data_IF_308300150326
#
_entry.id   IF_308300150326
#
_cell.length_a   1.000
_cell.length_b   1.000
_cell.length_c   1.000
_cell.angle_alpha   90.00
_cell.angle_beta   90.00
_cell.angle_gamma   90.00
#
_symmetry.space_group_name_H-M   'P 1'
#
loop_
_entity.id
_entity.type
_entity.pdbx_description
1 polymer ?
#
# COMPACT_ATOMS: atom_id res chain seq x y z
N UNK A 1 -8.99 1.34 -4.36
CA UNK A 1 -7.45 2.22 -4.08
C UNK A 1 -7.69 2.26 -2.28
N UNK A 2 -7.10 2.47 -1.30
CA UNK A 2 -7.05 2.33 0.14
C UNK A 2 -5.38 2.59 0.85
N UNK A 3 -6.09 3.19 1.98
CA UNK A 3 -4.49 3.62 2.77
C UNK A 3 -4.79 3.28 3.94
N UNK A 4 -3.36 2.30 4.49
CA UNK A 4 -3.34 2.51 6.25
C UNK A 4 -2.17 2.83 6.64
N UNK A 5 -2.43 3.75 7.97
CA UNK A 5 -1.24 4.42 8.52
C UNK A 5 -1.05 3.96 9.86
N UNK A 6 0.32 3.43 10.16
CA UNK A 6 0.31 3.23 10.80
C UNK A 6 1.52 3.86 11.68
N UNK A 7 1.32 4.91 12.77
CA UNK A 7 1.44 5.54 13.62
C UNK A 7 1.43 6.03 14.90
N UNK A 8 2.87 5.59 15.69
CA UNK A 8 2.68 5.52 16.92
C UNK A 8 2.03 4.36 18.10
N UNK A 9 1.77 3.45 17.19
CA UNK A 9 1.24 2.08 17.81
C UNK A 9 -0.32 2.59 17.83
N UNK A 10 -0.81 3.39 16.42
CA UNK A 10 -2.37 3.78 16.41
C UNK A 10 -2.65 3.13 14.83
N UNK A 11 -3.30 2.40 14.21
CA UNK A 11 -4.04 1.63 13.31
C UNK A 11 -5.06 2.80 12.87
N UNK A 12 -4.60 2.81 11.83
CA UNK A 12 -5.87 3.78 10.67
C UNK A 12 -5.98 3.28 8.96
N UNK A 13 -7.17 3.73 8.78
CA UNK A 13 -7.19 2.17 7.31
C UNK A 13 -8.44 3.78 6.82
N UNK A 14 -8.32 3.95 5.14
CA UNK A 14 -8.95 4.35 4.63
C UNK A 14 -9.65 3.69 3.23
N UNK A 15 -10.50 3.46 2.72
CA UNK A 15 -10.88 2.68 1.53
C UNK A 15 -10.51 1.83 1.31
N UNK A 16 -10.18 0.97 0.51
CA UNK A 16 -10.32 -0.67 0.10
C UNK A 16 -8.68 -0.87 0.60
N UNK A 17 -8.82 -1.50 1.60
CA UNK A 17 -7.33 -2.29 2.27
C UNK A 17 -7.65 -3.46 2.74
N UNK A 18 -6.47 -4.20 3.32
CA UNK A 18 -6.42 -6.04 4.01
C UNK A 18 -7.35 -5.69 5.29
N UNK A 19 -7.73 -6.23 5.60
CA UNK A 19 -8.10 -6.54 7.36
C UNK A 19 -7.19 -5.82 8.11
N UNK A 20 -7.59 -5.75 9.12
CA UNK A 20 -6.62 -5.08 10.33
C UNK A 20 -5.59 -6.25 10.92
N UNK A 21 -5.51 -7.71 11.10
CA UNK A 21 -4.83 -8.53 11.53
C UNK A 21 -3.74 -8.77 9.74
N UNK A 22 -4.22 -8.67 8.62
CA UNK A 22 -3.36 -8.76 7.25
C UNK A 22 -2.70 -7.27 6.96
N UNK A 23 -3.20 -6.62 7.97
CA UNK A 23 -2.47 -4.84 8.24
C UNK A 23 -1.25 -5.08 8.77
N UNK A 24 -1.41 -5.16 9.85
CA UNK A 24 -0.44 -5.98 10.84
C UNK A 24 0.57 -6.58 10.50
N UNK A 25 0.25 -7.70 10.00
CA UNK A 25 1.12 -8.97 9.19
C UNK A 25 2.16 -8.62 8.36
N UNK A 26 1.64 -7.67 7.32
CA UNK A 26 2.23 -6.98 6.20
C UNK A 26 2.75 -5.49 7.15
N UNK A 27 2.97 -5.35 8.15
CA UNK A 27 3.89 -3.80 8.96
C UNK A 27 4.92 -4.87 9.38
N UNK A 28 4.81 -5.69 9.96
CA UNK A 28 6.37 -6.93 10.34
C UNK A 28 6.99 -7.38 9.37
N UNK A 29 6.32 -7.62 8.28
CA UNK A 29 7.25 -8.32 7.12
C UNK A 29 7.75 -7.01 6.33
N UNK A 30 7.36 -5.57 6.17
CA UNK A 30 7.85 -4.37 5.72
C UNK A 30 8.78 -4.13 6.78
N UNK A 31 9.07 -3.81 7.90
CA UNK A 31 9.58 -3.49 9.02
C UNK A 31 11.37 -4.50 8.70
N UNK A 32 10.87 -5.84 7.83
CA UNK A 32 12.03 -6.56 7.58
C UNK A 32 12.70 -6.57 6.32
N UNK A 33 11.92 -6.05 5.51
CA UNK A 33 11.86 -5.94 3.98
C UNK A 33 12.66 -4.61 3.52
N UNK A 34 11.64 -3.59 3.94
CA UNK A 34 11.75 -2.23 3.86
C UNK A 34 13.10 -1.75 3.68
N UNK A 35 13.95 -1.85 4.73
CA UNK A 35 15.72 -1.31 5.04
C UNK A 35 15.10 0.21 5.61
N UNK A 36 13.65 1.35 6.14
CA UNK A 36 13.66 2.06 6.02
C UNK A 36 13.69 3.38 4.73
N UNK A 37 13.47 2.43 3.34
CA UNK A 37 13.56 3.46 2.22
C UNK A 37 12.00 3.29 1.68
N UNK A 38 11.52 3.97 0.68
CA UNK A 38 10.26 3.52 0.02
C UNK A 38 10.04 2.34 -1.09
N UNK A 39 9.31 1.45 -0.54
CA UNK A 39 8.85 -0.33 -0.92
C UNK A 39 7.85 -0.06 -1.74
N UNK A 40 7.88 -0.27 -3.12
CA UNK A 40 6.94 -0.42 -4.39
C UNK A 40 6.62 -1.51 -4.69
N UNK A 41 6.09 -2.59 -5.19
CA UNK A 41 5.43 -3.62 -5.64
C UNK A 41 4.11 -3.15 -6.13
N UNK A 42 3.97 -3.78 -7.90
CA UNK A 42 2.55 -4.47 -8.47
C UNK A 42 1.83 -5.65 -8.17
N UNK A 43 2.56 -6.07 -7.37
CA UNK A 43 2.08 -7.85 -7.18
C UNK A 43 2.61 -7.69 -5.93
N UNK A 44 2.02 -7.51 -4.53
CA UNK A 44 2.10 -7.75 -3.08
C UNK A 44 2.87 -9.39 -3.11
N UNK A 45 1.83 -10.02 -3.41
CA UNK A 45 1.79 -11.95 -3.74
C UNK A 45 3.05 -12.63 -3.83
N UNK A 46 3.69 -11.66 -5.06
CA UNK A 46 5.03 -12.04 -5.34
C UNK A 46 6.16 -12.17 -4.36
N UNK A 47 6.11 -10.94 -3.45
CA UNK A 47 7.23 -10.62 -2.53
C UNK A 47 6.68 -11.19 -1.34
N UNK A 48 5.36 -11.50 -0.77
CA UNK A 48 4.91 -11.58 0.53
C UNK A 48 3.50 -12.57 -0.02
N UNK A 49 3.92 -13.59 0.01
CA UNK A 49 2.43 -14.66 -0.03
C UNK A 49 1.55 -15.17 0.35
N UNK A 50 1.49 -14.19 1.53
CA UNK A 50 0.16 -14.05 2.58
C UNK A 50 -0.85 -13.08 1.79
N UNK A 51 -0.01 -11.82 1.05
CA UNK A 51 -0.72 -11.24 0.17
C UNK A 51 -1.81 -11.66 -0.81
N UNK A 52 -2.27 -13.03 -0.69
CA UNK A 52 -2.94 -13.65 -1.75
C UNK A 52 -4.29 -13.52 -1.69
N UNK A 53 -4.36 -13.75 0.02
CA UNK A 53 -5.69 -13.39 0.35
C UNK A 53 -6.29 -12.36 0.39
N UNK A 54 -5.46 -11.32 -0.24
CA UNK A 54 -6.09 -10.17 -0.48
C UNK A 54 -5.47 -9.05 -1.85
N UNK A 55 -5.41 -10.10 -2.73
CA UNK A 55 -4.68 -9.58 -3.93
C UNK A 55 -5.60 -8.86 -4.63
N UNK A 56 -7.04 -9.29 -4.08
CA UNK A 56 -7.83 -8.67 -5.26
C UNK A 56 -8.61 -7.45 -4.67
N UNK A 57 -7.99 -6.51 -3.53
CA UNK A 57 -8.42 -5.70 -2.88
C UNK A 57 -7.30 -4.70 -3.09
N UNK A 58 -6.02 -5.57 -3.05
CA UNK A 58 -4.99 -4.46 -2.85
C UNK A 58 -3.55 -5.41 -3.17
N UNK A 59 -3.70 -5.39 -4.60
CA UNK A 59 -2.33 -5.99 -5.72
C UNK A 59 -1.14 -5.29 -5.10
N UNK A 60 -1.33 -4.04 -5.53
CA UNK A 60 -0.07 -3.01 -5.54
C UNK A 60 0.02 -2.30 -4.03
N UNK A 61 1.45 -2.37 -3.98
CA UNK A 61 1.95 -1.47 -2.52
C UNK A 61 3.05 -0.44 -2.76
N UNK A 62 2.56 0.44 -2.05
CA UNK A 62 3.56 1.77 -1.96
C UNK A 62 3.87 2.29 -0.55
N UNK A 63 4.72 1.60 -0.08
CA UNK A 63 4.85 1.76 1.80
C UNK A 63 6.21 2.53 1.72
N UNK A 64 5.60 4.25 2.64
CA UNK A 64 6.41 4.91 3.24
C UNK A 64 6.90 5.01 4.58
N UNK A 65 8.24 4.37 5.14
CA UNK A 65 8.37 4.53 6.10
C UNK A 65 8.38 5.91 6.74
N UNK A 66 7.88 6.33 7.96
CA UNK A 66 7.86 7.97 8.40
C UNK A 66 8.36 8.06 10.02
N UNK A 67 8.82 6.70 10.42
CA UNK A 67 9.74 7.09 11.55
C UNK A 67 11.15 6.01 11.40
N UNK A 68 12.04 6.29 12.43
CA UNK A 68 13.14 5.20 12.40
C UNK A 68 12.96 4.20 13.14
N UNK A 69 12.71 3.90 14.22
CA UNK A 69 12.20 2.60 15.23
C UNK A 69 11.43 2.72 16.62
N UNK A 70 10.50 2.21 16.88
CA UNK A 70 9.75 0.96 15.57
C UNK A 70 9.41 1.76 14.62
N UNK A 71 9.29 1.19 13.17
CA UNK A 71 9.12 1.41 12.00
C UNK A 71 7.39 2.36 12.11
N UNK A 72 6.86 3.24 11.66
CA UNK A 72 5.78 3.60 11.40
C UNK A 72 5.93 3.65 9.87
N UNK A 73 4.53 3.49 9.25
CA UNK A 73 4.19 3.28 8.03
C UNK A 73 3.18 3.87 7.51
N UNK A 74 2.93 4.73 6.46
CA UNK A 74 1.93 4.86 5.47
C UNK A 74 2.09 3.84 4.30
N UNK A 75 0.84 3.48 4.21
CA UNK A 75 1.17 2.37 2.91
C UNK A 75 -0.18 2.67 1.92
N UNK A 76 -0.06 2.46 0.84
CA UNK A 76 -0.78 3.37 0.05
C UNK A 76 -1.59 1.66 -1.20
N UNK A 77 -2.28 1.27 -1.23
CA UNK A 77 -2.77 0.46 -2.33
C UNK A 77 -3.36 0.37 -3.30
N UNK A 78 -3.13 -0.53 -4.63
CA UNK A 78 -3.98 -0.56 -5.81
C UNK A 78 -4.48 -1.50 -5.78
N UNK A 79 -5.63 -1.49 -6.46
CA UNK A 79 -7.15 -3.05 -6.64
C UNK A 79 -5.94 -3.37 -8.26
N UNK A 80 -6.26 -4.92 -8.16
CA UNK A 80 -6.04 -5.32 -9.05
C UNK A 80 -6.26 -4.58 -10.44
N UNK A 81 -5.60 -4.76 -11.66
CA UNK A 81 -5.61 -4.08 -13.09
C UNK A 81 -7.21 -4.79 -13.58
N UNK A 82 -7.46 -5.88 -13.67
CA UNK A 82 -8.38 -6.67 -14.21
C UNK A 82 -10.14 -5.60 -13.82
N UNK A 83 -9.65 -5.41 -12.55
CA UNK A 83 -10.90 -4.98 -11.78
C UNK A 83 -11.79 -3.60 -12.57
N UNK A 84 -9.96 -2.75 -12.20
CA UNK A 84 -10.21 -1.63 -13.38
C UNK A 84 -10.30 -1.43 -14.55
N UNK A 85 -10.45 -2.19 -15.65
CA UNK A 85 -10.61 -2.83 -16.55
C UNK A 85 -11.83 -2.45 -16.87
N UNK A 86 -12.18 -3.71 -16.00
CA UNK A 86 -13.71 -4.38 -16.13
C UNK A 86 -14.81 -3.51 -16.15
N UNK A 87 -14.41 -2.51 -15.34
CA UNK A 87 -15.03 -0.66 -14.96
C UNK A 87 -15.24 -0.43 -16.28
N UNK A 88 -14.10 -0.28 -16.97
CA UNK A 88 -14.33 0.82 -18.00
C UNK A 88 -14.78 0.57 -19.58
N UNK A 89 -14.89 -0.86 -19.22
CA UNK A 89 -15.55 -1.14 -20.71
C UNK A 89 -15.94 -2.68 -20.88
N UNK A 90 -16.76 -3.10 -21.87
CA UNK A 90 -17.20 -4.65 -21.58
C UNK A 90 -16.81 -5.23 -22.52
N UNK A 91 -15.75 -6.38 -22.28
CA UNK A 91 -15.09 -6.99 -23.05
C UNK A 91 -15.59 -8.14 -24.23
N UNK A 92 -17.13 -8.12 -23.76
CA UNK A 92 -17.71 -9.05 -24.73
C UNK A 92 -18.88 -8.58 -25.47
N UNK A 93 -17.87 -8.03 -26.59
CA UNK A 93 -17.89 -7.91 -28.00
C UNK A 93 -17.65 -9.22 -28.93
N UNK A 94 -18.47 -10.06 -29.30
CA UNK A 94 -18.25 -11.25 -30.17
C UNK A 94 -17.68 -10.68 -31.13
N UNK A 95 -16.25 -11.47 -31.17
CA UNK A 95 -16.01 -11.40 -32.43
C UNK A 95 -16.11 -12.31 -33.57
N UNK A 96 -16.39 -11.42 -34.68
CA UNK A 96 -16.48 -12.27 -36.68
C UNK A 96 -14.97 -13.00 -36.44
N UNK A 97 -15.13 -14.31 -36.97
CA UNK A 97 -14.23 -15.19 -37.69
C UNK A 97 -13.52 -14.26 -39.06
N UNK A 98 -12.55 -13.69 -39.12
CA UNK A 98 -11.79 -12.95 -40.34
C UNK A 98 -11.71 -14.36 -41.20
N UNK A 99 -11.37 -14.13 -42.26
CA UNK A 99 -11.07 -15.02 -43.38
C UNK A 99 -9.51 -15.56 -43.51
N UNK A 100 -9.14 -15.14 -42.86
CA UNK A 100 -7.51 -15.84 -42.68
C UNK A 100 -6.72 -16.82 -41.41
N UNK A 101 -8.19 -17.78 -41.03
CA UNK A 101 -7.04 -18.44 -39.92
C UNK A 101 -7.22 -18.05 -38.85
N UNK A 102 -6.82 -18.97 -37.87
CA UNK A 102 -6.83 -18.65 -36.14
C UNK A 102 -6.11 -17.29 -36.27
N UNK A 103 -7.00 -16.26 -35.98
CA UNK A 103 -6.85 -15.19 -35.43
C UNK A 103 -7.40 -15.11 -34.37
N UNK A 104 -6.46 -14.80 -32.63
CA UNK A 104 -6.75 -14.70 -31.56
C UNK A 104 -8.31 -13.74 -31.09
N UNK A 105 -9.25 -14.50 -31.02
CA UNK A 105 -10.38 -13.56 -30.41
C UNK A 105 -10.29 -12.33 -29.89
N UNK A 106 -10.57 -10.99 -29.80
CA UNK A 106 -10.62 -10.46 -28.80
C UNK A 106 -10.73 -10.89 -27.25
N UNK A 107 -11.60 -11.62 -27.17
CA UNK A 107 -11.92 -12.18 -26.20
C UNK A 107 -10.78 -13.31 -25.50
N UNK A 108 -10.15 -14.10 -26.96
CA UNK A 108 -9.07 -15.22 -26.47
C UNK A 108 -7.88 -13.73 -25.74
N UNK A 109 -7.59 -12.80 -26.71
CA UNK A 109 -6.98 -12.54 -25.90
C UNK A 109 -6.82 -11.64 -24.67
N UNK A 110 -8.01 -10.92 -24.62
CA UNK A 110 -8.64 -10.65 -23.23
C UNK A 110 -8.19 -11.49 -22.33
N UNK A 111 -8.70 -12.81 -22.17
CA UNK A 111 -8.68 -13.77 -21.19
C UNK A 111 -7.39 -14.16 -20.84
N UNK A 112 -6.01 -14.56 -22.05
CA UNK A 112 -4.91 -14.56 -22.00
C UNK A 112 -4.04 -13.31 -21.20
N UNK A 113 -4.23 -12.13 -21.82
CA UNK A 113 -4.34 -10.90 -21.10
C UNK A 113 -4.37 -10.94 -19.46
N UNK A 114 -5.50 -11.07 -19.22
CA UNK A 114 -6.08 -11.88 -17.85
C UNK A 114 -5.12 -12.83 -16.69
N UNK A 115 -4.52 -13.57 -17.37
CA UNK A 115 -3.93 -14.40 -16.70
C UNK A 115 -2.17 -14.13 -16.50
N UNK A 116 -1.74 -12.86 -17.28
CA UNK A 116 -1.02 -12.73 -17.67
C UNK A 116 -1.07 -11.51 -16.35
N UNK A 117 -1.89 -10.68 -16.28
CA UNK A 117 -2.25 -9.58 -15.06
C UNK A 117 -2.52 -9.88 -13.74
N UNK A 118 -3.07 -11.17 -13.87
CA UNK A 118 -3.62 -12.04 -12.27
C UNK A 118 -2.93 -11.00 -11.29
N UNK A 119 -3.63 -10.84 -10.20
CA UNK A 119 -2.94 -10.20 -8.66
C UNK A 119 -1.90 -9.19 -9.31
N UNK A 120 -1.98 -8.24 -10.26
CA UNK A 120 -1.15 -7.47 -10.37
C UNK A 120 -2.05 -6.13 -10.74
N UNK A 121 -1.37 -4.56 -9.74
CA UNK A 121 -2.21 -3.51 -9.85
C UNK A 121 -1.53 -2.94 -11.07
N UNK A 122 -1.24 -2.29 -11.71
CA UNK A 122 -0.94 -0.65 -12.39
C UNK A 122 0.05 -0.21 -11.64
N UNK A 123 1.33 -0.76 -12.28
CA UNK A 123 2.43 -0.05 -12.09
C UNK A 123 2.70 0.71 -11.39
N UNK A 124 3.74 1.10 -10.57
CA UNK A 124 3.89 2.33 -9.77
C UNK A 124 4.52 3.22 -10.97
N UNK A 125 4.57 4.35 -11.52
CA UNK A 125 5.44 5.26 -11.49
C UNK A 125 6.86 5.66 -11.12
N UNK A 126 7.76 5.85 -11.63
CA UNK A 126 9.03 6.70 -11.03
C UNK A 126 8.66 7.89 -10.78
N UNK A 127 7.62 8.58 -11.35
CA UNK A 127 7.06 9.48 -10.55
C UNK A 127 6.75 9.89 -9.49
N UNK A 128 5.66 9.30 -9.45
CA UNK A 128 5.12 8.69 -8.14
C UNK A 128 6.16 8.09 -7.15
N UNK A 129 6.98 7.20 -7.42
CA UNK A 129 7.74 6.62 -6.24
C UNK A 129 9.09 7.77 -5.92
N UNK A 130 9.32 8.70 -6.51
CA UNK A 130 9.83 9.92 -6.64
C UNK A 130 9.26 11.05 -5.29
N UNK A 131 7.84 11.18 -5.68
CA UNK A 131 6.97 11.93 -5.16
C UNK A 131 6.66 11.55 -3.63
N UNK A 132 6.72 10.00 -3.47
CA UNK A 132 6.62 9.64 -1.98
C UNK A 132 7.68 9.22 -1.17
N UNK A 133 9.33 9.41 -1.95
CA UNK A 133 10.26 9.85 -1.15
C UNK A 133 10.04 11.26 -0.67
N UNK A 134 9.77 11.81 -1.93
CA UNK A 134 9.90 13.40 -1.42
C UNK A 134 9.20 13.63 0.17
N UNK A 135 7.58 13.53 -0.08
CA UNK A 135 6.76 12.61 1.00
C UNK A 135 7.06 12.15 2.56
N UNK A 136 7.71 11.51 2.43
CA UNK A 136 8.34 10.61 3.23
C UNK A 136 9.61 11.43 4.39
N UNK A 137 10.37 12.15 3.86
CA UNK A 137 10.69 13.36 4.65
C UNK A 137 10.22 14.11 5.38
N UNK A 138 9.00 15.13 4.32
CA UNK A 138 8.19 15.56 5.17
C UNK A 138 7.39 14.70 6.40
N UNK A 139 6.79 13.98 6.05
CA UNK A 139 6.47 12.97 7.32
C UNK A 139 6.85 12.71 8.57
N UNK A 140 8.51 12.39 7.80
CA UNK A 140 9.25 12.35 9.10
C UNK A 140 9.04 13.14 9.76
N UNK A 141 9.40 14.42 8.99
CA UNK A 141 9.49 15.66 10.02
C UNK A 141 8.23 15.88 11.50
N UNK A 142 7.27 15.66 10.68
CA UNK A 142 5.96 16.00 11.30
C UNK A 142 5.65 14.90 12.22
N UNK A 143 5.75 13.42 12.25
CA UNK A 143 6.12 12.46 12.98
C UNK A 143 6.85 12.97 14.06
N UNK A 144 8.06 13.11 13.69
CA UNK A 144 8.99 13.82 15.31
C UNK A 144 8.91 15.00 15.86
N UNK A 145 8.46 15.84 15.34
CA UNK A 145 7.88 16.97 16.13
C UNK A 145 6.13 16.40 16.87
N UNK A 146 5.68 15.90 16.39
CA UNK A 146 4.69 15.15 17.32
C UNK A 146 5.15 14.20 18.60
N UNK A 147 5.82 13.34 18.39
CA UNK A 147 6.49 12.68 19.17
C UNK A 147 7.26 13.59 20.55
N UNK A 148 7.84 14.76 19.93
CA UNK A 148 8.76 15.75 20.82
C UNK A 148 7.83 16.17 21.53
N UNK A 149 6.81 16.83 21.22
CA UNK A 149 5.41 17.67 21.88
C UNK A 149 4.89 16.78 23.21
N UNK A 150 4.51 15.70 22.46
CA UNK A 150 4.09 14.45 23.70
C UNK A 150 4.99 14.69 24.75
N UNK A 151 6.55 14.35 24.46
CA UNK A 151 7.38 13.81 25.53
C UNK A 151 7.19 15.11 26.54
N UNK A 152 7.59 16.42 25.56
CA UNK A 152 7.51 17.55 26.32
C UNK A 152 6.29 17.42 27.58
N UNK A 153 4.94 17.47 26.91
CA UNK A 153 3.92 17.26 27.95
C UNK A 153 4.06 16.65 28.92
N UNK A 154 4.81 15.52 28.83
CA UNK A 154 4.56 14.03 29.54
C UNK A 154 5.48 14.61 31.05
N UNK A 155 6.71 15.46 30.47
CA UNK A 155 7.87 15.91 31.09
C UNK A 155 7.20 16.70 32.23
N UNK A 156 6.27 17.76 31.87
CA UNK A 156 6.07 18.95 32.29
C UNK A 156 4.83 18.54 33.18
N UNK A 157 4.24 17.08 33.07
CA UNK A 157 3.20 16.78 33.86
C UNK A 157 4.17 16.31 35.21
N UNK A 158 4.68 15.28 34.62
CA UNK A 158 5.74 14.66 35.65
C UNK A 158 6.48 16.02 36.92
N UNK A 159 7.10 16.91 36.49
CA UNK A 159 7.55 17.75 37.43
C UNK A 159 6.39 18.66 37.72
N UNK A 160 4.76 18.79 37.19
CA UNK A 160 3.64 19.23 38.43
C UNK A 160 3.19 18.65 39.47
N UNK A 161 3.34 17.42 38.94
CA UNK A 161 3.19 15.86 40.21
C UNK A 161 4.34 16.36 41.13
N UNK A 162 5.47 16.30 40.93
CA UNK A 162 6.28 16.10 42.00
C UNK A 162 6.08 17.66 42.86
N UNK A 163 6.09 19.02 42.16
CA UNK A 163 6.21 19.92 43.04
C UNK A 163 4.80 19.83 43.99
N UNK A 164 3.58 19.04 43.54
CA UNK A 164 2.36 18.81 44.56
C UNK A 164 2.61 18.17 45.56
N UNK A 165 3.83 17.08 45.47
CA UNK A 165 3.92 16.38 46.39
C UNK A 165 4.61 16.38 47.95
N UNK A 166 5.95 17.28 47.10
CA UNK A 166 6.72 18.20 47.64
C UNK A 166 5.98 19.64 48.62
#
# INVERSE_FOLDING_TARGET
DGMIGWIDGQYLQVGQVPSREQGLSLMRFLNTTAAGQVYATDCIKNVYPPGEDFAEKASGLLALPVSRIPRDYIVLFRQEIIKSVTWAGNPQKPAEPGPNGIRLTPRKSFEAWKEVVRHHSMPWKDTEVAAAESLRVTLMEVVLRMTDTVLRERSKAHERQEILIA
#
